data_IF_884908557833
#
_entry.id   IF_884908557833
#
_cell.length_a   1.000
_cell.length_b   1.000
_cell.length_c   1.000
_cell.angle_alpha   90.00
_cell.angle_beta   90.00
_cell.angle_gamma   90.00
#
_symmetry.space_group_name_H-M   'P 1'
#
loop_
_entity.id
_entity.type
_entity.pdbx_description
1 polymer ?
#
# COMPACT_ATOMS: atom_id res chain seq x y z
N UNK A 1 -13.01 15.71 -1.02
CA UNK A 1 -13.00 14.51 -0.56
C UNK A 1 -12.45 13.17 -1.57
N UNK A 2 -12.54 13.10 -3.13
CA UNK A 2 -11.97 12.81 -4.41
C UNK A 2 -10.35 12.52 -3.75
N UNK A 3 -9.71 13.52 -3.67
CA UNK A 3 -8.07 13.23 -3.45
C UNK A 3 -7.76 12.12 -2.72
N UNK A 4 -8.89 12.17 -1.30
CA UNK A 4 -8.35 10.57 -0.15
C UNK A 4 -9.00 9.49 -0.33
N UNK A 5 -10.39 9.76 -1.41
CA UNK A 5 -10.91 8.58 -2.22
C UNK A 5 -10.01 7.74 -3.10
N UNK A 6 -9.16 8.48 -3.97
CA UNK A 6 -8.04 8.11 -4.62
C UNK A 6 -6.87 7.33 -4.11
N UNK A 7 -6.55 7.92 -2.69
CA UNK A 7 -5.41 7.65 -2.17
C UNK A 7 -6.01 5.89 -0.96
N UNK A 8 -6.97 6.09 -0.85
CA UNK A 8 -7.63 4.73 -0.49
C UNK A 8 -7.90 3.63 -1.42
N UNK A 9 -8.30 3.91 -3.05
CA UNK A 9 -7.95 3.12 -3.80
C UNK A 9 -6.88 2.59 -4.52
N UNK A 10 -5.75 3.82 -4.66
CA UNK A 10 -4.66 3.53 -4.53
C UNK A 10 -4.53 2.05 -3.55
N UNK A 11 -4.04 2.16 -2.41
CA UNK A 11 -3.09 1.81 -1.28
C UNK A 11 -3.79 0.88 -1.04
N UNK A 12 -5.31 0.14 -1.59
CA UNK A 12 -5.91 -0.78 -1.53
C UNK A 12 -4.95 -1.55 -2.36
N UNK A 13 -5.31 -1.21 -3.77
CA UNK A 13 -4.75 -2.33 -5.05
C UNK A 13 -3.29 -2.06 -4.50
N UNK A 14 -2.51 -1.41 -4.01
CA UNK A 14 -1.01 -1.80 -3.56
C UNK A 14 -1.15 -3.09 -2.53
N UNK A 15 -1.73 -2.91 -1.77
CA UNK A 15 -2.09 -4.19 -0.45
C UNK A 15 -2.47 -5.38 -1.10
N UNK A 16 -3.27 -5.16 -2.17
CA UNK A 16 -3.69 -6.38 -2.78
C UNK A 16 -2.99 -7.34 -3.69
N UNK A 17 -1.96 -6.37 -3.85
CA UNK A 17 -0.66 -7.28 -4.22
C UNK A 17 0.32 -8.07 -3.33
N UNK A 18 0.31 -7.94 -2.54
CA UNK A 18 1.09 -8.01 -0.97
C UNK A 18 1.13 -10.07 -1.04
N UNK A 19 0.25 -10.28 -1.39
CA UNK A 19 0.00 -12.09 -1.41
C UNK A 19 1.00 -12.60 -2.76
N UNK A 20 1.03 -11.78 -3.88
CA UNK A 20 1.87 -11.75 -4.60
C UNK A 20 3.07 -11.89 -4.58
N UNK A 21 4.04 -11.10 -4.05
CA UNK A 21 4.91 -11.00 -3.79
C UNK A 21 5.70 -11.51 -2.36
N UNK A 22 4.83 -12.03 -1.49
CA UNK A 22 4.70 -13.18 -0.22
C UNK A 22 5.25 -14.16 -0.87
N UNK A 23 4.80 -14.53 -1.75
CA UNK A 23 5.10 -16.06 -2.33
C UNK A 23 5.88 -15.68 -3.37
N UNK A 24 6.47 -14.68 -4.17
CA UNK A 24 7.78 -14.55 -4.58
C UNK A 24 9.44 -14.69 -3.51
N UNK A 25 9.04 -13.94 -2.52
CA UNK A 25 10.03 -14.11 -1.40
C UNK A 25 10.50 -15.39 -0.93
N UNK A 26 8.75 -16.13 -0.71
CA UNK A 26 8.86 -17.28 0.08
C UNK A 26 9.57 -18.40 -1.59
N UNK A 27 9.49 -18.41 -2.44
CA UNK A 27 9.90 -19.39 -3.49
C UNK A 27 11.75 -18.57 -3.56
N UNK A 28 12.21 -17.70 -3.60
CA UNK A 28 13.25 -17.21 -4.26
C UNK A 28 14.65 -16.64 -3.16
N UNK A 29 13.69 -17.08 -1.73
CA UNK A 29 14.34 -16.03 -0.85
C UNK A 29 15.51 -15.28 -0.83
N UNK A 30 15.64 -14.46 -1.42
CA UNK A 30 16.13 -13.21 -1.69
C UNK A 30 16.04 -11.91 -1.04
N UNK A 31 16.77 -11.37 -1.04
CA UNK A 31 16.87 -10.23 -0.25
C UNK A 31 16.30 -8.73 -0.90
N UNK A 32 16.46 -8.86 -2.28
CA UNK A 32 15.58 -7.84 -3.13
C UNK A 32 13.76 -7.98 -3.24
N UNK A 33 13.51 -9.38 -3.10
CA UNK A 33 12.44 -9.72 -2.75
C UNK A 33 11.54 -9.19 -1.47
N UNK A 34 12.67 -9.23 -0.46
CA UNK A 34 12.11 -8.74 0.90
C UNK A 34 11.60 -7.46 0.85
N UNK A 35 12.75 -6.79 0.57
CA UNK A 35 12.85 -5.25 -0.01
C UNK A 35 11.34 -4.95 -0.89
N UNK A 36 11.37 -5.50 -1.84
CA UNK A 36 9.81 -4.85 -2.75
C UNK A 36 8.86 -5.22 -1.54
N UNK A 37 8.57 -6.38 -1.29
CA UNK A 37 7.50 -6.92 -0.40
C UNK A 37 7.25 -5.94 0.83
N UNK A 38 8.56 -5.58 1.56
CA UNK A 38 8.52 -4.47 2.71
C UNK A 38 7.97 -3.06 1.98
N UNK A 39 8.55 -2.75 0.56
CA UNK A 39 8.17 -1.05 0.32
C UNK A 39 6.71 -1.36 -0.23
N UNK A 40 6.08 -2.29 -0.57
CA UNK A 40 4.85 -2.24 -1.38
C UNK A 40 4.02 -2.29 0.30
N UNK A 41 4.66 -2.64 1.81
CA UNK A 41 3.50 -2.88 2.63
C UNK A 41 3.71 -1.45 3.23
N UNK A 42 4.87 -0.53 2.81
CA UNK A 42 5.01 0.73 3.72
C UNK A 42 4.38 1.73 2.24
N UNK A 43 3.90 1.32 1.00
CA UNK A 43 3.54 2.37 0.05
C UNK A 43 1.73 1.89 0.33
N UNK A 44 1.73 0.75 0.40
CA UNK A 44 0.00 0.57 0.92
C UNK A 44 -0.12 1.53 1.97
N UNK A 45 0.16 1.27 2.92
CA UNK A 45 -0.24 1.69 4.47
C UNK A 45 -0.14 3.25 4.67
N UNK A 46 1.20 3.94 4.05
CA UNK A 46 0.96 5.35 3.95
C UNK A 46 0.23 5.75 2.95
N UNK A 47 -0.12 5.30 1.71
CA UNK A 47 -1.42 6.16 0.84
C UNK A 47 -2.91 5.72 1.25
N UNK A 48 -2.80 4.75 2.33
CA UNK A 48 -4.11 4.57 3.02
C UNK A 48 -4.44 5.68 3.86
N UNK A 49 -3.32 5.93 5.05
CA UNK A 49 -3.04 7.03 5.93
C UNK A 49 -3.57 8.59 5.50
N UNK A 50 -2.55 8.66 3.90
CA UNK A 50 -2.76 9.84 3.55
C UNK A 50 -4.40 10.09 2.92
N UNK A 51 -4.97 8.77 2.39
CA UNK A 51 -6.57 9.02 2.04
C UNK A 51 -7.56 9.25 3.27
N UNK A 52 -7.09 8.42 4.69
CA UNK A 52 -7.87 9.54 5.92
C UNK A 52 -7.84 10.67 6.17
N UNK A 53 -6.43 10.91 6.13
CA UNK A 53 -6.22 12.58 6.32
C UNK A 53 -6.81 13.08 5.43
N UNK A 54 -7.02 13.05 4.17
CA UNK A 54 -7.31 13.71 3.24
C UNK A 54 -8.92 13.72 3.25
N UNK A 55 -9.81 12.91 3.44
CA UNK A 55 -10.96 12.54 3.63
C UNK A 55 -11.67 13.36 5.62
N UNK A 56 -10.60 13.50 6.30
CA UNK A 56 -10.84 14.08 7.38
C UNK A 56 -10.41 15.45 7.18
N UNK A 57 -10.06 15.96 6.09
CA UNK A 57 -9.58 17.78 6.29
C UNK A 57 -10.67 18.12 5.41
N UNK A 58 -10.71 17.47 4.52
CA UNK A 58 -12.51 17.58 3.87
C UNK A 58 -13.52 17.83 4.01
N UNK A 59 -13.99 17.04 5.71
CA UNK A 59 -14.78 17.47 6.49
C UNK A 59 -15.24 18.24 7.35
N UNK A 60 -14.21 18.95 7.47
CA UNK A 60 -13.88 20.16 8.22
C UNK A 60 -13.69 21.35 7.45
#
# INVERSE_FOLDING_TARGET
MLKGIAFLLFGIGVVLMIPKYVKQYKAEKDIENLLILVGIILLGGSSIVLGIIAIYNDLK
#
